data_IF_215500401914
#
_entry.id   IF_215500401914
#
_cell.length_a   1.000
_cell.length_b   1.000
_cell.length_c   1.000
_cell.angle_alpha   90.00
_cell.angle_beta   90.00
_cell.angle_gamma   90.00
#
_symmetry.space_group_name_H-M   'P 1'
#
loop_
_entity.id
_entity.type
_entity.pdbx_description
1 polymer ?
#
# COMPACT_ATOMS: atom_id res chain seq x y z
N UNK A 1 3.87 21.20 14.71
CA UNK A 1 3.05 20.05 14.97
C UNK A 1 1.96 20.37 15.47
N UNK A 2 0.92 19.68 14.66
CA UNK A 2 -0.90 20.16 15.05
C UNK A 2 -0.68 19.16 16.50
N UNK A 3 -1.86 19.35 17.27
CA UNK A 3 -2.16 18.30 18.60
C UNK A 3 -3.59 17.87 18.27
N UNK A 4 -3.45 16.57 18.53
CA UNK A 4 -4.58 15.63 18.38
C UNK A 4 -5.85 16.33 18.66
N UNK A 5 -6.34 17.19 18.73
CA UNK A 5 -7.73 18.29 18.82
C UNK A 5 -7.57 18.69 17.48
N UNK A 6 -6.73 18.85 17.35
CA UNK A 6 -6.81 19.58 15.42
C UNK A 6 -6.89 19.02 14.65
N UNK A 7 -6.16 17.64 14.57
CA UNK A 7 -6.32 16.58 14.03
C UNK A 7 -7.82 15.89 13.94
N UNK A 8 -8.38 15.65 14.84
CA UNK A 8 -9.93 15.31 14.90
C UNK A 8 -10.95 16.28 14.63
N UNK A 9 -11.49 16.04 12.89
CA UNK A 9 -12.33 16.71 13.23
C UNK A 9 -13.97 15.93 13.05
N UNK A 10 -14.77 17.06 13.57
CA UNK A 10 -16.09 16.24 14.01
C UNK A 10 -17.23 16.85 13.01
N UNK A 11 -16.83 18.27 12.20
CA UNK A 11 -17.73 18.63 11.45
C UNK A 11 -17.94 18.11 10.01
N UNK A 12 -17.21 18.03 9.50
CA UNK A 12 -16.81 17.15 8.40
C UNK A 12 -15.93 15.88 7.81
N UNK A 13 -16.21 15.16 9.09
CA UNK A 13 -15.38 14.20 8.45
C UNK A 13 -15.30 12.96 7.65
N UNK A 14 -14.05 13.01 7.15
CA UNK A 14 -13.93 12.02 5.82
C UNK A 14 -14.48 10.78 5.93
N UNK A 15 -14.73 10.61 7.33
CA UNK A 15 -14.88 8.83 7.35
C UNK A 15 -16.50 8.65 6.33
N UNK A 16 -17.36 9.46 6.62
CA UNK A 16 -18.79 9.55 6.20
C UNK A 16 -18.79 8.96 4.45
N UNK A 17 -17.88 10.20 3.66
CA UNK A 17 -17.29 9.64 2.53
C UNK A 17 -16.91 8.51 2.04
N UNK A 18 -16.08 7.81 3.01
CA UNK A 18 -15.42 6.62 3.11
C UNK A 18 -16.36 5.57 3.31
N UNK A 19 -17.14 5.86 3.81
CA UNK A 19 -18.43 4.61 4.07
C UNK A 19 -19.43 4.71 2.79
N UNK A 20 -19.64 5.63 2.29
CA UNK A 20 -19.82 5.78 0.81
C UNK A 20 -19.62 5.01 0.21
N UNK A 21 -18.33 5.61 0.04
CA UNK A 21 -17.49 4.60 -1.47
C UNK A 21 -17.36 2.74 -0.51
N UNK A 22 -17.43 2.36 0.35
CA UNK A 22 -17.64 1.43 0.98
C UNK A 22 -18.85 0.53 0.48
N UNK A 23 -20.25 1.62 0.89
CA UNK A 23 -21.52 0.78 0.22
C UNK A 23 -21.63 0.85 -0.96
N UNK A 24 -20.95 1.75 -2.28
CA UNK A 24 -20.70 1.74 -3.12
C UNK A 24 -19.98 0.92 -3.99
N UNK A 25 -19.26 -0.12 -3.59
CA UNK A 25 -18.41 -0.71 -4.01
C UNK A 25 -18.65 -1.65 -4.53
N UNK A 26 -17.96 -2.33 -5.77
CA UNK A 26 -18.15 -3.09 -6.53
C UNK A 26 -17.49 -4.55 -6.31
N UNK A 27 -16.66 -4.84 -5.02
CA UNK A 27 -16.09 -5.90 -4.81
C UNK A 27 -16.22 -5.71 -3.21
N UNK A 28 -15.93 -7.32 -2.79
CA UNK A 28 -15.80 -6.97 -1.08
C UNK A 28 -14.38 -6.26 -0.40
N UNK A 29 -15.10 -5.90 0.40
CA UNK A 29 -14.28 -5.06 1.30
C UNK A 29 -14.60 -5.19 2.56
N UNK A 30 -13.33 -5.86 3.23
CA UNK A 30 -13.69 -5.69 4.99
C UNK A 30 -12.21 -4.98 5.90
N UNK A 31 -13.41 -4.41 6.43
CA UNK A 31 -13.06 -2.88 7.58
C UNK A 31 -12.31 -3.56 8.40
N UNK A 32 -11.01 -3.30 8.89
CA UNK A 32 -10.70 -3.76 10.17
C UNK A 32 -10.35 -3.25 11.41
N UNK A 33 -11.09 -3.69 12.45
CA UNK A 33 -11.45 -3.40 13.68
C UNK A 33 -9.62 -2.14 13.69
N UNK A 34 -9.91 -1.12 14.78
CA UNK A 34 -8.81 -0.66 15.22
C UNK A 34 -8.98 -1.48 16.49
N UNK A 35 -7.65 -1.65 17.04
CA UNK A 35 -7.41 -2.42 18.31
C UNK A 35 -7.42 -1.30 19.54
N UNK A 36 -6.99 0.29 19.27
CA UNK A 36 -7.63 1.13 20.33
C UNK A 36 -7.90 2.33 19.57
N UNK A 37 -8.58 3.02 20.37
CA UNK A 37 -8.72 4.32 19.65
C UNK A 37 -7.29 5.65 20.20
N UNK A 38 -6.78 5.27 21.13
CA UNK A 38 -5.52 5.91 21.45
C UNK A 38 -4.31 5.38 20.57
N UNK A 39 -3.95 3.89 20.26
CA UNK A 39 -3.35 3.88 19.39
C UNK A 39 -3.69 4.88 17.68
N UNK A 40 -4.77 4.22 17.34
CA UNK A 40 -5.57 5.39 16.13
C UNK A 40 -4.84 6.94 16.31
N UNK A 41 -5.41 7.25 17.45
CA UNK A 41 -4.77 8.74 17.64
C UNK A 41 -3.22 9.11 17.51
N UNK A 42 -2.81 8.04 18.51
CA UNK A 42 -1.32 8.53 17.84
C UNK A 42 -0.59 8.31 16.90
N UNK A 43 -1.03 7.25 16.13
CA UNK A 43 -0.80 7.01 14.49
C UNK A 43 -1.20 8.22 13.12
N UNK A 44 -2.56 8.88 13.93
CA UNK A 44 -2.77 10.53 13.35
C UNK A 44 -1.68 11.44 13.77
N UNK A 45 -1.28 11.20 14.93
CA UNK A 45 -0.16 12.19 15.35
C UNK A 45 1.10 11.95 14.72
N UNK A 46 1.33 10.66 14.40
CA UNK A 46 3.25 10.74 13.77
C UNK A 46 3.06 11.00 12.11
N UNK A 47 1.49 10.44 11.76
CA UNK A 47 1.34 10.69 9.96
C UNK A 47 0.89 12.19 9.97
N UNK A 48 0.53 12.94 10.68
CA UNK A 48 0.17 14.69 10.86
C UNK A 48 -0.89 14.63 9.67
N UNK A 49 -1.80 13.77 9.75
CA UNK A 49 -3.09 13.86 8.92
C UNK A 49 -4.37 14.16 9.63
N UNK A 50 -5.31 14.91 9.06
CA UNK A 50 -6.49 15.33 9.76
C UNK A 50 -7.49 14.27 9.28
N UNK A 51 -8.59 14.12 10.49
CA UNK A 51 -9.42 13.19 10.18
C UNK A 51 -11.05 13.62 9.09
N UNK A 52 -10.65 14.60 8.82
CA UNK A 52 -11.55 15.74 7.24
C UNK A 52 -10.78 14.95 6.19
N UNK A 53 -9.63 14.54 6.01
CA UNK A 53 -9.36 14.07 4.72
C UNK A 53 -9.59 12.33 4.66
N UNK A 54 -9.78 11.45 3.43
CA UNK A 54 -10.29 10.02 3.92
C UNK A 54 -8.99 9.58 4.68
N UNK A 55 -7.77 9.70 4.10
CA UNK A 55 -6.40 9.15 4.47
C UNK A 55 -6.58 9.73 5.99
N UNK A 56 -6.61 10.49 6.85
CA UNK A 56 -6.82 10.69 8.23
C UNK A 56 -7.72 9.73 8.70
N UNK A 57 -9.60 9.94 8.11
CA UNK A 57 -10.44 9.30 9.03
C UNK A 57 -10.19 7.69 8.60
N UNK A 58 -9.37 7.00 7.47
CA UNK A 58 -9.28 5.58 7.72
C UNK A 58 -8.01 4.89 8.47
N UNK A 59 -7.47 6.02 8.83
CA UNK A 59 -6.47 5.97 10.05
C UNK A 59 -7.00 5.89 11.59
N UNK A 60 -7.63 6.80 11.68
CA UNK A 60 -8.39 7.03 12.69
C UNK A 60 -9.29 6.04 13.25
N UNK A 61 -10.33 5.65 11.99
CA UNK A 61 -11.71 4.45 11.65
C UNK A 61 -11.68 2.96 12.00
N UNK A 62 -10.28 2.66 11.40
CA UNK A 62 -10.00 1.19 10.53
C UNK A 62 -8.79 1.24 11.21
N UNK A 63 -8.52 -0.21 11.22
CA UNK A 63 -6.82 -0.84 11.53
C UNK A 63 -6.56 -1.34 10.25
N UNK A 64 -7.22 -1.09 9.29
CA UNK A 64 -6.87 -1.37 7.79
C UNK A 64 -7.96 -1.50 7.07
N UNK A 65 -8.11 -1.64 5.57
CA UNK A 65 -9.16 -2.24 4.64
C UNK A 65 -8.67 -3.50 3.94
N UNK A 66 -9.34 -4.27 4.00
CA UNK A 66 -8.95 -5.29 3.06
C UNK A 66 -9.61 -5.38 1.66
N UNK A 67 -8.95 -4.81 0.24
CA UNK A 67 -9.83 -5.34 -1.11
C UNK A 67 -10.00 -6.65 -1.52
N UNK A 68 -10.70 -6.84 -2.12
CA UNK A 68 -11.15 -8.02 -2.92
C UNK A 68 -10.56 -9.32 -2.45
N UNK A 69 -11.19 -9.41 -0.94
CA UNK A 69 -10.47 -10.82 -0.42
C UNK A 69 -9.15 -10.84 0.25
N UNK A 70 -8.42 -9.66 0.21
CA UNK A 70 -7.12 -9.11 0.95
C UNK A 70 -6.44 -9.27 -0.32
N UNK A 71 -6.27 -9.01 -1.85
CA UNK A 71 -5.63 -9.05 -2.48
C UNK A 71 -4.86 -7.45 -2.44
N UNK A 72 -5.90 -6.28 -2.19
CA UNK A 72 -4.60 -4.86 -1.70
C UNK A 72 -5.14 -4.48 -0.20
N UNK A 73 -4.26 -4.63 0.46
CA UNK A 73 -4.35 -3.98 1.71
C UNK A 73 -4.04 -2.16 1.77
N UNK A 74 -4.94 -1.41 2.09
CA UNK A 74 -4.46 -0.16 2.94
C UNK A 74 -4.59 0.37 4.26
N UNK A 75 -3.40 0.82 4.74
CA UNK A 75 -2.46 0.76 5.94
C UNK A 75 -3.85 1.72 6.57
N UNK A 76 -4.18 1.52 7.95
CA UNK A 76 -4.49 2.25 8.84
C UNK A 76 -3.95 2.49 10.04
N UNK A 77 -4.67 2.02 11.15
CA UNK A 77 -4.13 1.92 12.46
C UNK A 77 -3.17 1.07 13.04
N UNK A 78 -3.36 -0.10 12.03
CA UNK A 78 -3.14 -1.38 12.48
C UNK A 78 -4.21 -2.32 13.59
N UNK A 79 -4.51 -3.49 13.29
CA UNK A 79 -5.72 -4.33 13.78
C UNK A 79 -4.92 -5.56 14.18
N UNK A 80 -5.54 -7.03 14.74
CA UNK A 80 -4.53 -7.87 15.33
C UNK A 80 -4.71 -8.84 13.57
N UNK A 81 -5.49 -8.27 12.51
CA UNK A 81 -5.47 -9.30 11.54
C UNK A 81 -4.01 -8.65 10.47
N UNK A 82 -4.06 -7.63 10.13
CA UNK A 82 -2.84 -6.52 9.58
C UNK A 82 -2.32 -5.75 10.50
N UNK A 83 -1.48 -6.28 11.19
CA UNK A 83 -0.36 -5.83 12.39
C UNK A 83 0.02 -4.17 12.26
N UNK A 84 0.74 -4.01 10.81
CA UNK A 84 1.19 -2.72 10.37
C UNK A 84 0.45 -1.60 10.56
N UNK A 85 0.72 -0.70 11.02
CA UNK A 85 -0.09 0.70 10.93
C UNK A 85 0.74 1.61 9.86
N UNK A 86 0.39 2.36 9.11
CA UNK A 86 0.79 3.29 7.91
C UNK A 86 1.98 4.03 8.61
N UNK A 87 2.20 4.52 10.06
CA UNK A 87 3.25 5.36 10.56
C UNK A 87 4.47 4.41 10.98
N UNK A 88 4.10 3.12 11.49
CA UNK A 88 4.99 2.25 11.73
C UNK A 88 6.14 1.40 10.23
N UNK A 89 4.92 1.50 9.25
CA UNK A 89 5.09 0.59 8.43
C UNK A 89 6.34 1.80 7.24
N UNK A 90 6.13 2.70 7.61
CA UNK A 90 7.01 3.69 6.71
C UNK A 90 8.48 4.40 7.61
N UNK A 91 8.53 3.66 9.08
CA UNK A 91 9.67 3.73 9.56
C UNK A 91 10.87 3.36 8.79
N UNK A 92 11.68 3.77 8.68
CA UNK A 92 13.16 3.95 7.95
C UNK A 92 12.81 3.40 6.48
N UNK A 93 11.57 3.34 5.68
CA UNK A 93 11.62 2.69 4.32
C UNK A 93 11.29 4.35 3.65
N UNK A 94 11.87 5.43 4.10
CA UNK A 94 11.72 6.63 3.28
C UNK A 94 13.20 7.16 3.04
N UNK A 95 13.99 6.85 3.70
CA UNK A 95 15.07 7.77 3.73
C UNK A 95 15.84 8.18 1.87
N UNK A 96 16.34 9.56 2.43
CA UNK A 96 16.76 10.16 1.15
C UNK A 96 17.87 11.05 2.12
N UNK A 97 19.19 9.99 1.88
CA UNK A 97 20.61 10.66 2.19
C UNK A 97 20.56 11.63 2.94
N UNK A 98 20.16 12.78 2.57
CA UNK A 98 20.34 14.24 2.50
C UNK A 98 19.01 15.20 3.48
N UNK A 99 18.20 14.95 3.57
CA UNK A 99 17.25 15.59 3.93
C UNK A 99 16.39 14.34 4.77
N UNK A 100 16.40 14.90 6.46
CA UNK A 100 15.12 14.16 7.53
C UNK A 100 13.72 14.69 6.81
N UNK A 101 13.10 14.51 5.83
CA UNK A 101 11.75 14.67 5.41
C UNK A 101 11.42 13.26 5.00
N UNK A 102 10.43 12.73 4.78
CA UNK A 102 10.12 11.66 4.16
C UNK A 102 10.06 12.08 2.62
N UNK A 103 10.43 11.13 1.58
CA UNK A 103 10.40 11.48 0.53
C UNK A 103 9.23 10.94 -0.59
N UNK A 104 8.67 10.30 0.10
CA UNK A 104 7.36 8.96 0.20
C UNK A 104 6.74 8.56 1.31
N UNK A 105 5.20 8.52 0.95
CA UNK A 105 4.64 7.81 1.98
C UNK A 105 3.90 6.50 1.66
N UNK A 106 4.29 5.05 1.98
CA UNK A 106 3.96 3.80 1.54
C UNK A 106 2.17 4.07 2.33
N UNK A 107 1.18 3.68 1.20
CA UNK A 107 -0.50 3.93 1.76
C UNK A 107 -0.90 2.72 1.63
N UNK A 108 -0.81 2.03 0.40
CA UNK A 108 -1.06 0.65 0.46
C UNK A 108 -0.03 -0.31 -0.30
N UNK A 109 -0.60 -1.99 -0.28
CA UNK A 109 0.11 -2.91 -1.08
C UNK A 109 -0.67 -3.98 -1.48
N UNK A 110 -0.35 -4.98 -2.24
CA UNK A 110 -1.20 -5.86 -3.02
C UNK A 110 -0.27 -7.33 -2.64
N UNK A 111 -1.17 -8.21 -2.85
CA UNK A 111 -0.54 -9.39 -2.95
C UNK A 111 0.49 -9.84 -3.80
N UNK A 112 0.96 -9.46 -4.67
CA UNK A 112 1.76 -9.67 -5.74
C UNK A 112 3.50 -9.20 -4.89
N UNK A 113 3.47 -8.56 -4.10
CA UNK A 113 4.49 -7.90 -3.57
C UNK A 113 4.86 -6.04 -4.11
N UNK A 114 3.64 -5.48 -5.01
CA UNK A 114 3.62 -4.48 -5.94
C UNK A 114 3.21 -3.38 -4.47
N UNK A 115 3.88 -1.85 -4.51
CA UNK A 115 3.66 -1.07 -3.02
C UNK A 115 3.00 -0.09 -3.30
N UNK A 116 1.99 0.34 -2.81
CA UNK A 116 1.51 2.08 -3.67
C UNK A 116 2.25 3.34 -2.30
N UNK A 117 2.50 4.12 -3.17
CA UNK A 117 2.92 5.68 -2.51
C UNK A 117 2.41 6.67 -2.85
N UNK A 118 2.20 7.74 -2.10
CA UNK A 118 2.01 9.06 -2.04
C UNK A 118 3.52 9.70 -2.17
N UNK A 119 3.84 10.23 -3.32
CA UNK A 119 5.02 11.23 -4.04
C UNK A 119 5.36 12.54 -2.97
N UNK A 120 6.52 12.59 -1.94
CA UNK A 120 6.36 13.65 -1.49
C UNK A 120 7.59 14.58 -2.18
N UNK A 121 8.18 14.13 -3.23
CA UNK A 121 9.01 15.13 -3.61
C UNK A 121 9.97 14.66 -3.96
N UNK A 122 10.57 12.85 -4.07
CA UNK A 122 11.70 12.45 -4.73
C UNK A 122 11.47 11.74 -5.62
N UNK A 123 10.22 11.34 -5.95
CA UNK A 123 9.58 10.18 -6.94
C UNK A 123 9.39 10.78 -8.18
N UNK A 124 9.29 12.13 -8.36
CA UNK A 124 8.88 13.28 -9.82
C UNK A 124 8.57 14.29 -8.95
N UNK A 125 7.91 15.16 -9.88
CA UNK A 125 7.82 16.95 -9.49
C UNK A 125 6.37 16.97 -8.93
N UNK A 126 5.31 16.13 -9.71
CA UNK A 126 4.09 15.66 -8.79
C UNK A 126 3.87 15.16 -7.30
N UNK A 127 4.03 16.05 -6.60
CA UNK A 127 4.07 16.08 -5.15
C UNK A 127 2.42 15.72 -4.89
N UNK A 128 1.95 14.36 -3.86
CA UNK A 128 0.92 14.33 -3.82
C UNK A 128 0.15 13.10 -4.70
N UNK A 129 0.83 13.39 -6.06
CA UNK A 129 0.63 12.09 -6.58
C UNK A 129 0.87 10.79 -6.12
N UNK A 130 0.15 9.32 -6.46
CA UNK A 130 0.27 8.17 -6.25
C UNK A 130 1.26 7.40 -7.13
N UNK A 131 2.03 6.37 -7.10
CA UNK A 131 3.15 5.97 -7.69
C UNK A 131 2.83 4.41 -7.02
N UNK A 132 3.27 3.55 -7.80
CA UNK A 132 3.25 2.01 -8.18
C UNK A 132 4.67 1.96 -8.01
N UNK A 133 5.30 0.87 -7.22
CA UNK A 133 6.12 0.41 -7.08
C UNK A 133 6.15 -1.16 -7.17
N UNK A 134 6.38 -1.58 -8.88
CA UNK A 134 5.72 -2.04 -9.73
C UNK A 134 7.09 -3.52 -9.15
N UNK A 135 6.37 -4.72 -8.92
CA UNK A 135 7.24 -5.73 -8.62
C UNK A 135 7.92 -6.62 -10.33
N UNK A 136 7.20 -6.56 -11.24
CA UNK A 136 7.59 -6.50 -12.68
C UNK A 136 8.41 -5.52 -13.42
N UNK A 137 8.69 -4.57 -12.77
CA UNK A 137 9.65 -3.72 -13.57
C UNK A 137 10.99 -3.56 -12.41
N UNK A 138 10.48 -3.54 -11.03
CA UNK A 138 10.91 -2.54 -10.14
C UNK A 138 11.55 -1.32 -10.23
N UNK A 139 10.51 -0.57 -10.79
CA UNK A 139 10.06 0.73 -10.48
C UNK A 139 9.32 1.48 -9.84
N UNK A 140 9.49 2.79 -10.08
CA UNK A 140 8.19 3.89 -9.23
C UNK A 140 7.42 4.34 -10.40
N UNK A 141 6.39 3.94 -10.74
CA UNK A 141 5.78 4.16 -11.73
C UNK A 141 4.24 4.83 -11.38
N UNK A 142 4.26 6.15 -11.83
CA UNK A 142 3.27 7.07 -11.86
C UNK A 142 1.85 6.57 -12.31
N UNK A 143 1.12 6.41 -11.59
CA UNK A 143 -0.26 6.39 -11.47
C UNK A 143 -1.42 7.64 -12.00
N UNK A 144 -0.75 8.64 -11.90
CA UNK A 144 -1.48 10.20 -12.13
C UNK A 144 -2.48 10.21 -11.38
N UNK A 145 -2.83 9.79 -10.21
CA UNK A 145 -3.93 9.86 -9.13
C UNK A 145 -3.93 10.26 -7.79
N UNK A 146 -4.60 10.83 -7.40
CA UNK A 146 -4.39 11.13 -5.52
C UNK A 146 -4.74 10.13 -4.95
N UNK A 147 -4.40 10.07 -3.70
CA UNK A 147 -4.69 9.18 -2.84
C UNK A 147 -6.25 8.97 -2.52
N UNK A 148 -7.48 9.87 -2.81
CA UNK A 148 -8.87 9.73 -2.92
C UNK A 148 -9.44 8.84 -3.97
N UNK A 149 -8.58 9.00 -4.92
CA UNK A 149 -8.68 8.71 -6.68
C UNK A 149 -8.54 6.97 -6.33
N UNK A 150 -7.30 6.77 -5.91
CA UNK A 150 -6.68 5.52 -5.44
C UNK A 150 -7.50 4.86 -4.72
N UNK A 151 -8.05 5.50 -3.52
CA UNK A 151 -9.33 4.46 -2.77
C UNK A 151 -10.79 3.82 -3.71
N UNK A 152 -11.53 5.16 -4.58
CA UNK A 152 -12.31 4.78 -5.28
C UNK A 152 -11.95 4.12 -5.91
N UNK A 153 -10.37 4.03 -6.94
CA UNK A 153 -10.20 3.09 -7.63
C UNK A 153 -10.30 1.33 -7.12
N UNK A 154 -9.57 1.67 -6.29
CA UNK A 154 -9.59 0.39 -5.38
C UNK A 154 -11.20 -0.31 -4.98
N UNK A 155 -11.80 0.37 -4.67
CA UNK A 155 -12.98 -0.04 -4.44
C UNK A 155 -14.33 -0.17 -5.49
N UNK A 156 -14.15 0.30 -6.41
CA UNK A 156 -15.42 0.67 -7.98
C UNK A 156 -14.37 0.66 -9.36
N UNK A 157 -13.27 1.05 -8.88
CA UNK A 157 -12.70 0.92 -10.74
C UNK A 157 -12.23 -0.51 -11.42
N UNK A 158 -11.39 -0.54 -12.41
CA UNK A 158 -11.47 -1.85 -13.25
C UNK A 158 -9.75 -2.35 -12.79
N UNK A 159 -9.47 -2.89 -11.23
CA UNK A 159 -8.58 -3.86 -10.81
C UNK A 159 -8.13 -4.91 -12.25
N UNK A 160 -9.46 -5.71 -12.41
CA UNK A 160 -8.97 -6.68 -13.08
C UNK A 160 -7.93 -6.78 -14.37
N UNK A 161 -8.11 -5.21 -15.24
CA UNK A 161 -7.68 -4.77 -16.22
C UNK A 161 -6.28 -3.99 -15.44
N UNK A 162 -5.78 -3.87 -14.79
CA UNK A 162 -4.81 -3.22 -13.28
C UNK A 162 -3.94 -4.50 -13.32
N UNK A 163 -4.38 -5.32 -12.89
CA UNK A 163 -3.79 -6.74 -12.69
C UNK A 163 -3.41 -8.28 -13.79
N UNK A 164 -4.02 -7.77 -14.91
CA UNK A 164 -4.12 -8.70 -16.00
C UNK A 164 -3.28 -9.70 -16.15
N UNK A 165 -2.32 -8.99 -16.14
CA UNK A 165 -1.24 -10.47 -16.32
C UNK A 165 -0.58 -10.86 -15.23
N UNK A 166 -1.24 -10.85 -13.71
CA UNK A 166 -0.60 -11.11 -12.32
C UNK A 166 -1.77 -12.18 -11.78
N UNK A 167 -2.50 -13.21 -12.86
CA UNK A 167 -3.37 -14.07 -12.26
C UNK A 167 -2.83 -15.48 -12.80
N UNK A 168 -2.80 -16.43 -11.66
CA UNK A 168 -2.53 -17.83 -11.35
C UNK A 168 -3.19 -18.75 -11.32
N UNK A 169 -3.56 -20.30 -11.51
CA UNK A 169 -4.41 -21.07 -12.04
C UNK A 169 -4.99 -21.34 -10.21
N UNK A 170 -3.92 -21.19 -9.21
CA UNK A 170 -4.18 -21.57 -7.50
C UNK A 170 -4.57 -20.17 -6.93
N UNK A 171 -4.36 -19.28 -7.44
CA UNK A 171 -4.48 -17.50 -6.66
C UNK A 171 -5.75 -17.66 -5.97
N UNK A 172 -6.84 -17.98 -5.92
CA UNK A 172 -8.03 -18.08 -4.98
C UNK A 172 -7.97 -18.83 -3.82
N UNK A 173 -6.97 -20.04 -4.30
CA UNK A 173 -6.91 -20.76 -3.05
C UNK A 173 -5.49 -20.18 -2.07
N UNK A 174 -4.87 -19.77 -3.02
CA UNK A 174 -3.78 -19.30 -2.41
C UNK A 174 -4.28 -17.79 -1.37
N UNK A 175 -4.73 -17.04 -1.83
CA UNK A 175 -4.98 -16.18 -1.05
C UNK A 175 -5.99 -15.88 0.26
N UNK A 176 -6.56 -17.04 -0.18
CA UNK A 176 -7.41 -17.54 1.25
C UNK A 176 -6.25 -17.93 2.60
N UNK A 177 -5.51 -18.26 1.97
CA UNK A 177 -4.16 -18.71 3.03
C UNK A 177 -3.06 -17.85 3.21
N UNK A 178 -3.18 -16.70 2.14
CA UNK A 178 -2.19 -15.82 2.80
C UNK A 178 -2.69 -14.88 3.89
N UNK A 179 -2.21 -14.37 5.06
CA UNK A 179 -1.61 -13.21 5.61
C UNK A 179 -1.76 -11.92 5.25
N UNK A 180 -2.63 -11.31 5.74
CA UNK A 180 -2.68 -9.86 5.47
C UNK A 180 -1.57 -8.94 5.41
N UNK A 181 -0.34 -9.56 6.11
CA UNK A 181 1.05 -9.10 6.23
C UNK A 181 1.88 -9.68 5.58
N UNK A 182 1.46 -10.79 4.54
CA UNK A 182 2.75 -11.87 3.95
C UNK A 182 1.97 -10.78 2.38
N UNK A 183 3.16 -11.45 1.36
CA UNK A 183 2.90 -11.00 -0.05
C UNK A 183 3.27 -12.27 -0.81
N UNK A 184 2.75 -12.46 -1.98
CA UNK A 184 3.48 -13.82 -2.73
C UNK A 184 4.57 -13.15 -3.56
N UNK A 185 5.71 -13.74 -2.84
CA UNK A 185 7.25 -14.38 -3.52
C UNK A 185 7.30 -14.92 -4.67
N UNK A 186 7.38 -14.81 -5.96
CA UNK A 186 7.53 -15.59 -7.56
C UNK A 186 9.03 -15.86 -7.48
N UNK A 187 9.09 -17.31 -7.77
CA UNK A 187 10.70 -17.76 -8.31
C UNK A 187 10.26 -18.55 -9.38
N UNK A 188 10.68 -17.97 -10.69
CA UNK A 188 11.64 -17.05 -11.38
C UNK A 188 10.83 -15.52 -10.76
N UNK A 189 11.69 -14.48 -10.77
CA UNK A 189 11.35 -13.05 -10.51
C UNK A 189 10.16 -12.40 -11.39
N UNK A 190 9.36 -11.84 -10.83
CA UNK A 190 7.84 -11.18 -12.20
C UNK A 190 8.67 -10.15 -12.95
N UNK A 191 10.05 -9.74 -13.06
CA UNK A 191 10.73 -8.83 -13.85
C UNK A 191 11.87 -9.50 -14.63
N UNK A 192 11.64 -11.08 -14.73
CA UNK A 192 12.36 -11.80 -15.84
C UNK A 192 11.31 -11.91 -16.69
N UNK A 193 11.90 -12.36 -17.92
CA UNK A 193 11.29 -12.95 -18.82
C UNK A 193 10.19 -13.99 -18.31
N UNK A 194 11.13 -15.71 -18.33
CA UNK A 194 10.64 -16.04 -17.49
C UNK A 194 9.35 -16.02 -16.13
N UNK A 195 9.52 -14.95 -15.40
CA UNK A 195 8.71 -15.13 -14.22
C UNK A 195 7.51 -14.34 -14.89
N UNK A 196 7.20 -14.12 -16.15
CA UNK A 196 5.94 -13.77 -16.86
C UNK A 196 5.26 -14.80 -16.93
N UNK A 197 5.41 -15.87 -16.84
CA UNK A 197 4.55 -17.54 -16.30
C UNK A 197 4.43 -17.86 -15.06
N UNK A 198 3.74 -16.77 -14.58
CA UNK A 198 3.45 -17.48 -13.31
C UNK A 198 2.78 -18.65 -12.85
N UNK A 199 2.12 -19.40 -13.60
CA UNK A 199 1.96 -21.10 -13.69
C UNK A 199 2.80 -21.82 -13.67
N UNK A 200 3.96 -21.24 -13.85
CA UNK A 200 5.24 -22.15 -13.69
C UNK A 200 5.89 -21.83 -12.62
N UNK A 201 5.94 -20.48 -12.15
CA UNK A 201 6.43 -20.11 -11.24
C UNK A 201 6.51 -20.68 -9.80
N UNK A 202 7.47 -20.97 -8.52
CA UNK A 202 7.24 -20.95 -7.53
C UNK A 202 6.76 -20.14 -6.85
N UNK A 203 5.73 -20.05 -5.97
CA UNK A 203 4.75 -18.92 -5.37
C UNK A 203 4.95 -19.24 -3.97
N UNK A 204 5.00 -18.36 -2.90
CA UNK A 204 5.31 -18.98 -1.75
C UNK A 204 5.24 -17.14 -0.94
N UNK A 205 4.20 -17.54 0.21
CA UNK A 205 4.43 -16.43 1.27
C UNK A 205 5.72 -15.85 1.59
N UNK A 206 5.99 -14.60 1.72
CA UNK A 206 6.69 -14.12 2.74
C UNK A 206 6.13 -12.66 3.52
N UNK A 207 6.86 -12.08 4.39
CA UNK A 207 6.65 -11.02 4.98
C UNK A 207 6.60 -9.96 3.51
N UNK A 208 5.58 -8.84 3.75
CA UNK A 208 5.38 -7.79 2.74
C UNK A 208 6.92 -6.85 2.97
N UNK A 209 7.00 -7.05 4.32
CA UNK A 209 8.77 -5.81 4.57
C UNK A 209 9.70 -6.51 3.83
N UNK A 210 10.04 -7.99 4.40
CA UNK A 210 10.72 -8.59 3.47
C UNK A 210 11.25 -8.94 2.25
N UNK A 211 9.64 -8.61 1.14
CA UNK A 211 9.56 -8.22 -0.20
C UNK A 211 9.76 -7.09 -0.67
N UNK A 212 9.36 -5.80 0.14
CA UNK A 212 9.62 -4.50 0.04
C UNK A 212 11.40 -4.27 0.03
N UNK A 213 12.23 -4.74 1.04
CA UNK A 213 13.42 -4.61 1.08
C UNK A 213 14.51 -5.45 0.12
N UNK A 214 13.86 -6.93 -0.31
CA UNK A 214 14.29 -7.71 -1.28
C UNK A 214 14.68 -6.84 -2.96
N UNK A 215 12.92 -6.24 -2.92
CA UNK A 215 12.84 -5.26 -4.06
C UNK A 215 13.94 -4.14 -4.57
N UNK A 216 14.28 -3.54 -3.08
CA UNK A 216 15.07 -2.53 -3.09
C UNK A 216 16.38 -2.74 -3.42
N UNK A 217 16.99 -3.96 -3.18
CA UNK A 217 18.14 -4.34 -2.85
C UNK A 217 18.27 -4.77 -4.25
N UNK A 218 17.50 -5.56 -4.95
CA UNK A 218 17.11 -5.90 -6.66
C UNK A 218 17.35 -4.82 -7.56
N UNK A 219 16.63 -3.50 -7.23
CA UNK A 219 16.65 -2.33 -8.08
C UNK A 219 17.87 -2.05 -7.58
N UNK A 220 18.30 -1.42 -6.65
CA UNK A 220 19.76 -1.34 -6.78
C UNK A 220 20.99 -2.34 -7.39
N UNK A 221 20.80 -3.40 -7.22
CA UNK A 221 22.22 -4.02 -7.88
C UNK A 221 21.66 -4.01 -9.41
N UNK A 222 20.45 -3.81 -9.85
CA UNK A 222 19.93 -3.63 -11.49
C UNK A 222 20.79 -2.19 -11.76
N UNK A 223 20.38 -1.32 -11.24
CA UNK A 223 21.39 -0.11 -11.53
C UNK A 223 22.56 -0.19 -11.44
N UNK A 224 23.29 -0.85 -10.69
CA UNK A 224 24.71 -0.37 -10.90
C UNK A 224 25.54 -1.12 -12.23
N UNK A 225 24.54 -2.45 -12.79
CA UNK A 225 24.78 -3.04 -13.65
C UNK A 225 24.61 -2.39 -15.07
N UNK A 226 23.55 -1.56 -15.17
CA UNK A 226 23.30 -0.87 -16.15
C UNK A 226 24.16 0.43 -16.29
N UNK A 227 24.75 0.55 -15.27
CA UNK A 227 25.40 2.12 -15.10
C UNK A 227 27.20 1.79 -15.05
N UNK A 228 27.25 0.52 -16.00
CA UNK A 228 28.76 -0.38 -16.05
C UNK A 228 29.26 0.82 -17.31
N UNK A 229 30.15 1.53 -17.78
CA UNK A 229 30.34 2.34 -18.55
C UNK A 229 30.87 1.05 -20.36
#
# INVERSE_FOLDING_TARGET
MRDISELINTEEPGWELVQQWINEATRTIEVLPVISKQQAEQVLLDTQVSTRSPMGAIIYETGGILVANGWIRILGSGSEKLTRSISEWNKNKQSNDFSNQPGFLLVADDAIGGYFCINAGVLGKDVGSIYYFAPDSLDFEPLEVNYSQLINFFFSGNIEQFYQDFHWKTEQEDLKSLSPDDVFNFSPPLWTVEGKNLNESIIRPISAEEQYFLNLELRTGLNNIQNIP
#
